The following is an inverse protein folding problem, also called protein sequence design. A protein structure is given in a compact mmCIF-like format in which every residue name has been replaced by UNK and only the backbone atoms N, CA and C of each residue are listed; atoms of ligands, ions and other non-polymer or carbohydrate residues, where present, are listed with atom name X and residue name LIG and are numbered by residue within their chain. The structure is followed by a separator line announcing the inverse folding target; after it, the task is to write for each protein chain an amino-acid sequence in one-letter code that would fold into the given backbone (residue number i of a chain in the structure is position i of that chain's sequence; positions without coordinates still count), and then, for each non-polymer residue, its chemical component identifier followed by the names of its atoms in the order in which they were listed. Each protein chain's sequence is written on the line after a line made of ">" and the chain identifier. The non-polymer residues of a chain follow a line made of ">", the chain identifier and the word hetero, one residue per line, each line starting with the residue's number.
data_IF_550716014642
#
_entry.id   IF_550716014642
#
_cell.length_a   1.000
_cell.length_b   1.000
_cell.length_c   1.000
_cell.angle_alpha   90.00
_cell.angle_beta   90.00
_cell.angle_gamma   90.00
#
_symmetry.space_group_name_H-M   'P 1'
#
loop_
_entity.id
_entity.type
_entity.pdbx_description
1 polymer ?
#
# COMPACT_ATOMS: atom_id res chain seq x y z
N UNK A 1 -12.32 -5.19 5.63
CA UNK A 1 -10.99 -5.17 6.43
C UNK A 1 -10.74 -7.05 6.33
N UNK A 2 -11.85 -7.79 5.67
CA UNK A 2 -11.16 -9.10 5.73
C UNK A 2 -9.85 -9.58 4.53
N UNK A 3 -10.06 -8.66 3.68
CA UNK A 3 -8.68 -8.72 2.45
C UNK A 3 -7.47 -8.45 3.26
N UNK A 4 -6.81 -7.55 3.85
CA UNK A 4 -6.17 -6.98 4.22
C UNK A 4 -5.82 -8.21 5.34
N UNK A 5 -6.56 -8.54 6.15
CA UNK A 5 -6.06 -9.55 7.42
C UNK A 5 -6.02 -10.80 6.40
N UNK A 6 -6.88 -11.17 5.36
CA UNK A 6 -6.35 -12.39 4.83
C UNK A 6 -4.90 -12.56 4.33
N UNK A 7 -4.55 -10.99 3.77
CA UNK A 7 -2.71 -10.49 3.04
C UNK A 7 -1.76 -10.73 4.40
N UNK A 8 -1.93 -10.21 5.32
CA UNK A 8 -1.51 -10.32 6.60
C UNK A 8 -1.46 -11.71 6.97
N UNK A 9 -2.62 -12.93 7.29
CA UNK A 9 -2.49 -14.21 7.34
C UNK A 9 -0.85 -15.20 6.75
N UNK A 10 -1.46 -14.47 5.24
CA UNK A 10 -0.50 -15.48 4.15
C UNK A 10 1.17 -14.60 4.05
N UNK A 11 1.18 -13.60 4.74
CA UNK A 11 2.23 -13.10 4.76
C UNK A 11 3.45 -13.26 6.13
N UNK A 12 2.59 -13.86 7.30
CA UNK A 12 2.69 -13.97 8.55
C UNK A 12 3.24 -15.20 8.28
N UNK A 13 2.70 -16.64 7.64
CA UNK A 13 2.94 -18.01 7.63
C UNK A 13 4.32 -17.76 6.84
N UNK A 14 4.00 -17.57 5.71
CA UNK A 14 4.93 -17.05 5.00
C UNK A 14 6.73 -16.91 5.90
N UNK A 15 6.59 -15.77 6.59
CA UNK A 15 7.77 -15.73 7.55
C UNK A 15 7.84 -16.44 8.48
N UNK A 16 6.72 -16.95 9.32
CA UNK A 16 7.23 -17.27 10.49
C UNK A 16 7.69 -18.58 10.40
N UNK A 17 7.83 -19.21 9.13
CA UNK A 17 8.84 -20.54 8.92
C UNK A 17 10.37 -19.96 8.72
N UNK A 18 10.72 -18.59 8.43
CA UNK A 18 11.85 -18.38 7.80
C UNK A 18 12.79 -16.77 8.70
N UNK A 19 12.01 -16.21 9.42
CA UNK A 19 12.35 -15.34 10.23
C UNK A 19 12.23 -15.15 11.92
N UNK A 20 12.69 -14.68 12.63
CA UNK A 20 12.93 -14.18 13.91
C UNK A 20 11.70 -13.34 13.89
N UNK A 21 11.39 -12.29 13.87
CA UNK A 21 10.31 -11.05 13.35
C UNK A 21 9.42 -11.37 12.41
N UNK A 22 8.16 -12.23 12.19
CA UNK A 22 7.53 -12.60 10.96
C UNK A 22 6.01 -11.27 11.29
N UNK A 23 5.86 -11.05 12.30
CA UNK A 23 4.91 -10.21 12.56
C UNK A 23 5.28 -8.55 11.54
N UNK A 24 7.01 -8.25 12.07
CA UNK A 24 7.35 -6.96 11.37
C UNK A 24 7.75 -7.15 10.08
N UNK A 25 8.36 -8.19 9.17
CA UNK A 25 8.38 -8.55 7.97
C UNK A 25 7.06 -8.40 7.49
N UNK A 26 6.28 -9.23 7.66
CA UNK A 26 4.75 -9.04 7.13
C UNK A 26 4.50 -7.46 6.74
N UNK A 27 4.09 -6.51 7.94
CA UNK A 27 3.65 -5.42 7.76
C UNK A 27 4.48 -4.40 7.01
N UNK A 28 6.16 -4.69 7.28
CA UNK A 28 7.03 -4.09 5.95
C UNK A 28 6.63 -4.28 4.56
N UNK A 29 5.94 -5.60 4.23
CA UNK A 29 5.87 -6.09 2.72
C UNK A 29 4.89 -5.30 2.67
N UNK A 30 3.51 -5.68 3.41
CA UNK A 30 2.12 -4.83 3.20
C UNK A 30 1.46 -3.59 3.29
N UNK A 31 3.28 -2.93 4.30
CA UNK A 31 2.90 -1.19 3.96
C UNK A 31 3.13 -0.50 2.28
N UNK A 32 4.59 -1.75 2.15
CA UNK A 32 5.39 -1.06 0.63
C UNK A 32 4.05 -1.16 -0.32
N UNK A 33 3.07 -2.63 -0.32
CA UNK A 33 2.32 -2.88 -1.59
C UNK A 33 1.07 -1.74 -1.45
N UNK A 34 0.91 -0.98 0.00
CA UNK A 34 -0.57 -0.13 0.25
C UNK A 34 0.23 1.00 -0.71
N UNK A 35 1.52 1.57 0.03
CA UNK A 35 2.18 2.47 -0.51
C UNK A 35 2.27 2.27 -2.24
N UNK A 36 2.63 1.07 -2.47
CA UNK A 36 2.72 1.25 -4.22
C UNK A 36 0.97 1.81 -4.36
N UNK A 37 -0.09 1.22 -4.51
CA UNK A 37 -1.32 1.74 -4.33
C UNK A 37 -1.71 3.21 -4.54
N UNK A 38 -1.49 4.05 -3.08
CA UNK A 38 -1.70 4.94 -2.87
C UNK A 38 -0.92 6.23 -3.42
N UNK A 39 0.35 5.99 -3.89
CA UNK A 39 2.04 6.75 -4.34
C UNK A 39 0.97 7.43 -5.65
N UNK A 40 -0.60 6.86 -6.45
CA UNK A 40 -0.16 7.70 -8.07
C UNK A 40 -1.28 8.64 -7.54
N UNK A 41 -2.21 8.48 -6.34
CA UNK A 41 -3.38 9.62 -5.85
C UNK A 41 -2.16 10.67 -4.98
N UNK A 42 -1.51 10.41 -4.45
CA UNK A 42 -0.04 11.27 -3.68
C UNK A 42 0.66 11.81 -4.76
N UNK A 43 1.15 11.51 -5.91
CA UNK A 43 1.71 11.63 -7.22
C UNK A 43 0.97 12.84 -7.86
N UNK A 44 -0.59 12.95 -8.22
CA UNK A 44 -1.14 13.56 -8.58
C UNK A 44 -1.73 14.92 -8.10
N UNK A 45 -1.66 14.59 -6.45
CA UNK A 45 -1.80 15.69 -5.66
C UNK A 45 -0.73 16.66 -5.36
N UNK A 46 0.53 16.02 -5.59
CA UNK A 46 1.35 16.76 -5.34
C UNK A 46 2.18 17.70 -6.57
N UNK A 47 1.04 17.29 -7.71
CA UNK A 47 1.61 18.14 -9.02
C UNK A 47 0.84 18.98 -9.12
N UNK A 48 -0.71 18.87 -8.45
CA UNK A 48 -1.96 19.91 -8.42
C UNK A 48 -1.47 21.20 -7.10
N UNK A 49 -0.27 20.80 -6.36
CA UNK A 49 0.13 21.74 -5.49
C UNK A 49 1.65 22.56 -6.00
N UNK A 50 2.30 21.73 -6.87
CA UNK A 50 3.81 22.53 -7.00
C UNK A 50 4.07 22.57 -8.31
N UNK A 51 3.48 22.37 -9.37
CA UNK A 51 3.75 23.00 -11.13
C UNK A 51 5.25 21.82 -11.43
N UNK A 52 5.32 20.73 -10.72
CA UNK A 52 6.68 20.61 -10.81
C UNK A 52 6.29 18.95 -11.15
N UNK A 53 7.43 18.18 -11.47
CA UNK A 53 6.93 16.99 -12.22
C UNK A 53 6.39 15.54 -10.81
N UNK A 54 5.61 14.92 -11.08
CA UNK A 54 4.85 13.58 -10.46
C UNK A 54 5.97 12.80 -9.73
N UNK A 55 7.25 13.19 -9.18
CA UNK A 55 8.32 12.63 -8.45
C UNK A 55 7.79 12.82 -7.14
N UNK A 56 7.11 12.02 -6.60
CA UNK A 56 7.13 12.38 -5.07
C UNK A 56 8.36 12.35 -4.07
N UNK A 57 9.15 13.82 -3.17
CA UNK A 57 10.12 13.52 -2.44
C UNK A 57 10.30 12.46 -1.99
N UNK A 58 11.69 12.27 -1.99
CA UNK A 58 11.85 10.78 -0.94
C UNK A 58 11.35 11.26 0.64
N UNK A 59 11.59 12.06 1.04
CA UNK A 59 11.03 12.75 2.33
C UNK A 59 9.62 12.60 2.92
N UNK A 60 8.75 12.74 1.79
CA UNK A 60 7.59 12.22 1.78
C UNK A 60 7.17 11.06 1.29
N UNK A 61 7.07 10.11 1.05
CA UNK A 61 7.78 8.97 0.69
C UNK A 61 8.02 8.35 1.99
N UNK A 62 9.36 8.08 2.53
CA UNK A 62 9.39 7.26 4.01
C UNK A 62 8.68 7.55 4.70
N UNK A 63 8.03 8.72 4.89
CA UNK A 63 6.80 9.67 5.69
C UNK A 63 5.47 8.67 5.77
N UNK A 64 5.01 8.87 4.70
CA UNK A 64 4.05 7.71 4.32
C UNK A 64 4.36 6.63 4.74
N UNK A 65 5.16 5.61 4.05
CA UNK A 65 5.46 4.18 4.61
C UNK A 65 5.43 4.73 5.80
N UNK A 66 6.25 4.72 6.88
CA UNK A 66 6.40 5.09 8.06
C UNK A 66 5.07 5.09 8.49
N UNK A 67 4.15 5.72 8.10
CA UNK A 67 2.66 5.82 8.54
C UNK A 67 2.06 4.93 9.17
N UNK A 68 2.09 4.36 7.44
CA UNK A 68 1.01 3.00 7.14
C UNK A 68 1.73 2.11 7.81
N UNK A 69 2.88 1.66 8.26
CA UNK A 69 3.75 0.92 9.06
C UNK A 69 2.99 1.15 10.47
N UNK A 70 3.39 2.20 11.44
CA UNK A 70 2.24 2.59 12.47
C UNK A 70 1.37 1.77 12.59
N UNK A 71 0.00 2.32 11.48
CA UNK A 71 -0.94 2.34 11.70
C UNK A 71 -1.13 0.64 11.41
N UNK A 72 -0.53 -0.12 10.90
CA UNK A 72 -0.27 -2.08 10.71
C UNK A 72 0.25 -2.30 12.09
N UNK A 73 1.28 -1.78 12.01
CA UNK A 73 1.37 -1.93 13.91
C UNK A 73 0.61 -1.82 15.05
N UNK A 74 -0.28 -1.01 15.35
CA UNK A 74 -1.26 -1.01 15.79
C UNK A 74 -2.04 -1.59 15.72
N UNK A 75 -2.61 -2.38 14.64
CA UNK A 75 -3.47 -3.04 14.67
C UNK A 75 -2.82 -4.97 14.96
N UNK A 76 -2.04 -5.04 13.76
CA UNK A 76 -1.28 -5.98 14.23
C UNK A 76 -0.36 -6.80 14.84
N UNK A 77 -0.04 -5.73 15.68
CA UNK A 77 0.95 -5.99 16.99
C UNK A 77 0.49 -6.53 18.36
N UNK A 78 -0.69 -6.31 18.29
CA UNK A 78 -1.74 -6.58 19.14
C UNK A 78 -1.73 -8.58 19.29
N UNK A 79 -1.00 -9.13 19.86
CA UNK A 79 -1.19 -10.65 20.50
C UNK A 79 -2.78 -11.10 19.87
N UNK A 80 -3.71 -10.83 21.09
CA UNK A 80 -4.83 -11.14 20.81
C UNK A 80 -5.65 -10.76 19.78
N UNK A 81 -5.61 -9.58 19.24
CA UNK A 81 -6.26 -9.30 17.72
C UNK A 81 -5.34 -10.02 16.67
N UNK A 82 -4.17 -10.57 16.55
CA UNK A 82 -3.50 -11.16 15.44
C UNK A 82 -3.69 -12.57 15.57
N UNK A 83 -3.82 -13.17 17.10
CA UNK A 83 -4.30 -14.38 17.03
C UNK A 83 -5.77 -14.85 16.56
N UNK A 84 -6.76 -13.67 16.84
CA UNK A 84 -8.00 -14.10 16.56
C UNK A 84 -8.45 -13.84 14.97
N UNK A 85 -7.50 -13.19 14.23
CA UNK A 85 -7.21 -13.11 12.90
C UNK A 85 -6.58 -14.60 12.41
N UNK A 86 -5.33 -15.05 12.51
CA UNK A 86 -5.14 -16.28 12.10
C UNK A 86 -5.70 -17.15 12.65
N UNK A 87 -6.24 -17.59 13.69
CA UNK A 87 -7.26 -18.77 13.87
C UNK A 87 -8.57 -18.33 13.12
N UNK A 88 -9.07 -17.18 12.99
CA UNK A 88 -10.53 -17.13 12.45
C UNK A 88 -10.16 -17.58 10.98
N UNK A 89 -8.72 -16.79 10.39
CA UNK A 89 -8.83 -17.22 8.15
C UNK A 89 -8.30 -18.39 8.46
N UNK A 90 -7.85 -19.47 9.14
CA UNK A 90 -7.18 -21.17 9.25
C UNK A 90 -8.10 -21.84 8.87
N UNK A 91 -9.48 -21.17 9.13
CA UNK A 91 -10.67 -22.60 9.35
C UNK A 91 -11.56 -22.31 7.94
N UNK A 92 -11.22 -21.31 7.11
CA UNK A 92 -12.33 -20.69 5.92
C UNK A 92 -11.30 -20.98 4.78
N UNK A 93 -10.67 -20.90 4.55
CA UNK A 93 -9.73 -20.59 3.48
C UNK A 93 -9.59 -21.78 2.63
N UNK A 94 -10.11 -21.26 1.03
CA UNK A 94 -10.20 -22.60 0.06
C UNK A 94 -8.87 -22.01 -1.07
N UNK A 95 -7.97 -20.95 -0.64
CA UNK A 95 -6.94 -20.53 -1.43
C UNK A 95 -5.73 -20.91 -0.67
N UNK A 96 -5.78 -21.75 0.70
CA UNK A 96 -4.22 -22.27 0.64
C UNK A 96 -3.48 -22.82 0.49
N UNK A 97 -4.09 -23.47 -0.75
CA UNK A 97 -3.41 -24.34 -1.60
C UNK A 97 -2.11 -23.62 -2.86
N UNK A 98 -2.07 -22.47 -3.11
CA UNK A 98 -1.18 -21.49 -3.97
C UNK A 98 -0.55 -21.21 -2.93
N UNK A 99 0.95 -21.85 -3.41
CA UNK A 99 2.39 -21.25 -2.90
C UNK A 99 2.57 -19.75 -2.75
N UNK A 100 3.30 -19.38 -1.53
CA UNK A 100 3.25 -18.57 -1.05
C UNK A 100 4.13 -17.39 -2.01
N UNK A 101 4.93 -17.99 -2.63
CA UNK A 101 5.37 -17.18 -3.57
C UNK A 101 4.87 -16.65 -4.75
N UNK A 102 4.37 -17.98 -5.45
CA UNK A 102 3.21 -17.07 -5.86
C UNK A 102 2.04 -16.08 -5.81
N UNK A 103 1.63 -16.97 -4.80
CA UNK A 103 0.54 -15.25 -4.13
C UNK A 103 1.06 -13.86 -3.90
N UNK A 104 2.59 -13.89 -3.48
CA UNK A 104 2.83 -12.14 -3.40
C UNK A 104 3.44 -11.84 -4.70
N UNK A 105 4.17 -12.66 -5.43
CA UNK A 105 4.41 -12.27 -7.01
C UNK A 105 3.06 -11.55 -7.86
N UNK A 106 1.97 -12.32 -7.60
CA UNK A 106 0.87 -12.17 -8.17
C UNK A 106 0.22 -10.80 -7.28
N UNK A 107 0.25 -10.70 -6.24
CA UNK A 107 -0.13 -9.30 -5.24
C UNK A 107 1.18 -8.22 -5.63
N UNK A 108 2.07 -8.74 -5.85
CA UNK A 108 3.08 -7.30 -6.41
C UNK A 108 3.01 -6.73 -7.79
N UNK A 109 2.65 -7.51 -8.50
CA UNK A 109 2.19 -7.39 -10.12
C UNK A 109 0.84 -6.80 -9.77
N UNK A 110 0.05 -7.16 -9.77
CA UNK A 110 -1.13 -6.67 -9.56
C UNK A 110 -1.17 -4.70 -8.57
N UNK A 111 -0.67 -5.01 -7.67
CA UNK A 111 -0.68 -3.73 -6.79
C UNK A 111 0.20 -2.85 -8.02
N UNK A 112 1.07 -2.49 -8.67
CA UNK A 112 2.00 -2.18 -9.53
C UNK A 112 0.75 -1.87 -11.04
N UNK A 113 0.02 -2.81 -11.42
CA UNK A 113 -0.63 -2.90 -12.51
C UNK A 113 -1.89 -1.83 -11.97
N UNK A 114 -2.17 -1.90 -11.05
CA UNK A 114 -3.45 -1.37 -10.56
C UNK A 114 -2.69 0.77 -10.38
N UNK A 115 -1.84 0.80 -9.79
CA UNK A 115 -1.05 1.72 -9.33
C UNK A 115 -0.88 2.33 -10.69
N UNK A 116 -0.43 2.13 -11.66
CA UNK A 116 -0.24 2.64 -12.78
C UNK A 116 -1.62 3.38 -13.79
N UNK A 117 -2.18 2.06 -13.31
CA UNK A 117 -3.64 2.31 -14.16
C UNK A 117 -4.17 3.54 -13.73
N UNK A 118 -4.51 3.32 -12.26
CA UNK A 118 -5.02 4.79 -11.10
C UNK A 118 -4.28 6.44 -11.54
N UNK A 119 -3.19 5.58 -11.70
CA UNK A 119 -2.23 7.09 -12.04
C UNK A 119 -2.57 7.75 -13.71
N UNK A 120 -2.71 6.92 -14.73
CA UNK A 120 -3.00 7.06 -16.00
C UNK A 120 -4.54 7.77 -15.71
N UNK A 121 -4.95 7.08 -15.50
CA UNK A 121 -6.87 7.56 -15.43
C UNK A 121 -7.17 8.61 -14.79
N UNK A 122 -6.05 8.77 -13.31
CA UNK A 122 -6.47 9.85 -12.40
C UNK A 122 -5.93 11.29 -13.19
N UNK A 123 -4.41 11.12 -13.84
CA UNK A 123 -3.94 12.06 -14.84
C UNK A 123 -4.78 12.83 -15.72
N UNK A 124 -5.11 11.62 -16.35
CA UNK A 124 -5.58 12.08 -17.91
C UNK A 124 -6.89 12.94 -16.89
N UNK A 125 -8.02 12.42 -16.70
CA UNK A 125 -9.13 12.71 -16.14
C UNK A 125 -9.18 13.95 -15.36
N UNK A 126 -8.29 13.87 -14.46
CA UNK A 126 -7.74 15.77 -13.59
C UNK A 126 -7.06 16.68 -14.01
N UNK A 127 -5.87 15.95 -14.47
CA UNK A 127 -4.96 17.21 -14.58
C UNK A 127 -5.31 17.52 -16.43
N UNK A 128 -4.96 16.80 -17.15
CA UNK A 128 -4.94 17.16 -18.35
C UNK A 128 -6.38 17.58 -19.45
N UNK A 129 -7.57 17.31 -18.62
CA UNK A 129 -8.55 17.77 -18.85
C UNK A 129 -9.51 19.19 -18.44
N UNK A 130 -8.90 19.53 -17.04
CA UNK A 130 -9.05 20.52 -16.49
C UNK A 130 -7.82 21.45 -16.28
N UNK A 131 -6.63 21.32 -16.73
CA UNK A 131 -5.53 21.71 -16.73
C UNK A 131 -5.16 22.58 -15.76
N UNK A 132 -5.07 21.78 -14.66
CA UNK A 132 -5.18 22.02 -12.61
C UNK A 132 -3.84 22.13 -12.89
N UNK A 133 -2.42 21.54 -13.58
CA UNK A 133 -1.08 21.55 -13.03
C UNK A 133 -0.96 23.36 -12.38
N UNK A 134 -0.22 23.05 -11.17
CA UNK A 134 0.26 23.81 -9.98
C UNK A 134 -1.12 25.06 -9.53
N UNK A 135 -2.36 24.75 -9.88
CA UNK A 135 -2.93 25.74 -9.47
C UNK A 135 -3.51 26.15 -8.34
N UNK A 136 -2.74 25.65 -7.22
CA UNK A 136 -2.58 25.80 -5.84
C UNK A 136 -1.67 27.19 -5.63
N UNK A 137 -0.75 26.47 -6.31
CA UNK A 137 0.62 27.48 -6.56
C UNK A 137 0.27 29.07 -6.99
N UNK A 138 -0.31 28.79 -8.19
CA UNK A 138 -0.90 29.95 -8.86
C UNK A 138 -1.79 30.82 -8.20
N UNK A 139 -2.61 29.83 -7.53
CA UNK A 139 -3.58 31.10 -6.55
C UNK A 139 -2.88 31.94 -5.28
N UNK A 140 -1.44 31.07 -4.40
CA UNK A 140 -0.90 31.16 -3.72
C UNK A 140 -0.19 32.69 -3.97
N UNK A 141 0.39 32.95 -5.36
CA UNK A 141 1.01 33.79 -6.07
C UNK A 141 0.73 34.69 -6.46
N UNK A 142 -0.76 34.93 -6.18
CA UNK A 142 -1.67 36.57 -6.67
C UNK A 142 -1.53 37.37 -5.72
#
# INVERSE_FOLDING_TARGET
>A
MKILDYIFYRLYNAYARKDESPVFSSICVMSAQIFVLVSPIIGVLYELIKNESTTIPKVLAVSIIGFIMLLLRHRYGNKVIRNKILYGIRKKSKWDKLPDIFFYLFLTILSVVIGIGLFIIIKKAVIDTYNLEGIVWRLISQ
#
